data_IF_301637834590
#
_entry.id   IF_301637834590
#
_cell.length_a   1.000
_cell.length_b   1.000
_cell.length_c   1.000
_cell.angle_alpha   90.00
_cell.angle_beta   90.00
_cell.angle_gamma   90.00
#
_symmetry.space_group_name_H-M   'P 1'
#
loop_
_entity.id
_entity.type
_entity.pdbx_description
1 polymer ?
#
# COMPACT_ATOMS: atom_id res chain seq x y z
N UNK A 1 18.54 6.50 -5.45
CA UNK A 1 17.75 6.06 -4.68
C UNK A 1 17.51 4.75 -5.63
N UNK A 2 18.41 3.31 -5.20
CA UNK A 2 17.67 2.28 -5.83
C UNK A 2 16.58 1.95 -5.06
N UNK A 3 15.72 1.23 -6.89
CA UNK A 3 14.62 0.84 -7.03
C UNK A 3 14.31 -0.75 -6.39
N UNK A 4 13.24 -0.95 -5.30
CA UNK A 4 12.68 -2.20 -5.34
C UNK A 4 11.82 -2.69 -6.56
N UNK A 5 10.97 -1.71 -7.34
CA UNK A 5 10.45 -1.77 -8.23
C UNK A 5 10.01 -0.68 -8.52
N UNK A 6 9.93 -0.82 -9.94
CA UNK A 6 9.47 0.94 -10.70
C UNK A 6 9.47 0.56 -12.22
N UNK A 7 8.88 1.41 -12.61
CA UNK A 7 8.14 1.84 -14.24
C UNK A 7 9.29 3.01 -15.20
N UNK A 8 9.73 4.09 -14.16
CA UNK A 8 9.99 5.03 -14.32
C UNK A 8 11.78 4.98 -14.11
N UNK A 9 12.25 5.77 -15.43
CA UNK A 9 13.90 6.62 -15.52
C UNK A 9 13.85 7.43 -14.45
N UNK A 10 14.41 6.74 -13.07
CA UNK A 10 14.63 7.15 -11.82
C UNK A 10 15.40 8.52 -12.12
N UNK A 11 16.40 8.61 -12.60
CA UNK A 11 17.25 9.94 -12.81
C UNK A 11 16.41 11.21 -12.31
N UNK A 12 15.44 11.19 -12.44
CA UNK A 12 14.72 12.93 -12.12
C UNK A 12 13.68 11.97 -11.46
N UNK A 13 13.32 12.76 -10.03
CA UNK A 13 11.57 12.27 -9.79
C UNK A 13 10.68 13.10 -10.46
N UNK A 14 10.84 14.08 -11.40
CA UNK A 14 9.97 14.51 -12.20
C UNK A 14 9.68 13.79 -13.52
N UNK A 15 10.54 12.76 -13.84
CA UNK A 15 10.29 11.89 -14.78
C UNK A 15 8.65 11.14 -14.86
N UNK A 16 8.25 10.95 -15.74
CA UNK A 16 6.74 10.01 -15.64
C UNK A 16 7.14 8.84 -14.89
N UNK A 17 5.85 8.22 -14.46
CA UNK A 17 5.85 6.88 -13.89
C UNK A 17 6.02 7.06 -12.74
N UNK A 18 5.91 5.60 -12.22
CA UNK A 18 6.38 5.68 -10.67
C UNK A 18 7.16 4.45 -10.12
N UNK A 19 7.51 4.47 -8.76
CA UNK A 19 8.21 3.71 -8.39
C UNK A 19 8.56 3.39 -6.82
N UNK A 20 8.88 2.38 -5.79
CA UNK A 20 9.17 2.68 -4.52
C UNK A 20 10.42 2.19 -4.62
N UNK A 21 11.22 3.29 -3.78
CA UNK A 21 13.08 2.70 -3.88
C UNK A 21 13.16 2.92 -2.81
N UNK A 22 14.50 2.64 -2.25
CA UNK A 22 15.56 2.31 -1.11
C UNK A 22 16.10 3.56 -0.60
N UNK A 23 16.28 4.24 0.50
CA UNK A 23 16.34 5.11 0.65
C UNK A 23 17.78 4.89 1.08
N UNK A 24 18.80 6.44 1.87
CA UNK A 24 20.79 5.85 2.56
C UNK A 24 20.16 5.27 3.56
N UNK A 25 19.31 6.03 4.77
CA UNK A 25 18.91 5.76 6.08
C UNK A 25 17.86 4.20 6.48
N UNK A 26 18.48 3.56 5.64
CA UNK A 26 17.62 2.18 5.71
C UNK A 26 15.64 2.10 5.15
N UNK A 27 15.36 3.44 5.43
CA UNK A 27 14.06 3.71 5.06
C UNK A 27 13.57 3.72 3.58
N UNK A 28 12.47 3.79 3.35
CA UNK A 28 11.93 3.77 1.68
C UNK A 28 11.22 5.21 1.43
N UNK A 29 10.91 5.31 0.08
CA UNK A 29 10.30 6.21 -0.45
C UNK A 29 8.89 5.72 -1.52
N UNK A 30 8.10 6.54 -1.98
CA UNK A 30 6.99 6.06 -3.35
C UNK A 30 6.76 7.64 -3.84
N UNK A 31 7.34 7.47 -5.26
CA UNK A 31 7.31 8.50 -6.24
C UNK A 31 6.49 8.02 -7.44
N UNK A 32 5.12 8.98 -7.51
CA UNK A 32 4.70 8.85 -8.61
C UNK A 32 4.72 10.26 -9.25
N UNK A 33 4.58 10.26 -10.96
CA UNK A 33 4.56 11.10 -11.30
C UNK A 33 4.09 11.33 -12.93
N UNK A 34 2.64 12.07 -13.39
CA UNK A 34 1.92 12.31 -14.29
C UNK A 34 2.75 12.16 -15.66
N UNK A 35 2.32 11.21 -16.69
CA UNK A 35 2.77 11.01 -18.03
C UNK A 35 2.48 12.38 -19.05
N UNK A 36 1.53 13.91 -18.41
CA UNK A 36 1.27 14.35 -19.59
C UNK A 36 1.72 15.80 -18.88
N UNK A 37 1.78 15.88 -17.23
CA UNK A 37 2.23 17.18 -16.83
C UNK A 37 3.01 16.89 -15.68
N UNK A 38 4.58 16.90 -15.82
CA UNK A 38 5.13 16.11 -14.84
C UNK A 38 5.25 16.84 -13.72
N UNK A 39 4.51 18.03 -13.73
CA UNK A 39 4.70 18.86 -12.33
C UNK A 39 3.49 18.45 -11.01
N UNK A 40 2.46 17.16 -12.09
CA UNK A 40 1.68 16.77 -11.08
C UNK A 40 2.40 15.42 -10.64
N UNK A 41 2.66 15.55 -9.37
CA UNK A 41 3.63 14.22 -9.00
C UNK A 41 2.96 13.69 -7.33
N UNK A 42 3.30 12.86 -6.40
CA UNK A 42 3.16 12.46 -5.55
C UNK A 42 4.39 11.73 -5.44
N UNK A 43 4.82 12.32 -4.24
CA UNK A 43 5.99 11.87 -3.46
C UNK A 43 5.89 11.77 -2.28
N UNK A 44 6.83 10.74 -2.00
CA UNK A 44 7.15 10.91 0.01
C UNK A 44 7.71 9.73 0.35
N UNK A 45 8.72 10.02 1.09
CA UNK A 45 9.98 9.58 1.99
C UNK A 45 9.00 8.79 3.35
N UNK A 46 9.29 7.84 3.63
CA UNK A 46 8.71 7.12 4.66
C UNK A 46 9.65 7.51 6.09
N UNK A 47 9.48 7.25 7.31
CA UNK A 47 11.09 7.60 8.25
C UNK A 47 10.67 5.47 8.85
N UNK A 48 9.75 5.08 8.33
CA UNK A 48 9.55 3.23 8.74
C UNK A 48 11.21 2.62 8.09
N UNK A 49 11.96 2.45 8.56
CA UNK A 49 13.18 1.57 8.33
C UNK A 49 12.75 0.33 7.70
N UNK A 50 13.35 -0.20 6.35
CA UNK A 50 12.52 -1.60 5.77
C UNK A 50 13.82 -2.14 5.65
N UNK A 51 15.12 -1.67 5.95
CA UNK A 51 16.13 -2.70 5.67
C UNK A 51 17.06 -2.95 6.72
N UNK A 52 16.41 -3.66 7.87
CA UNK A 52 16.48 -3.86 9.00
C UNK A 52 16.90 -5.32 9.38
N UNK A 53 16.61 -6.24 8.30
CA UNK A 53 17.31 -8.08 8.02
C UNK A 53 15.84 -8.22 8.49
N UNK A 54 14.74 -8.04 8.05
CA UNK A 54 13.45 -8.76 8.69
C UNK A 54 12.52 -8.33 7.56
N UNK A 55 11.88 -9.56 7.04
CA UNK A 55 10.63 -9.25 5.84
C UNK A 55 9.68 -8.20 6.10
N UNK A 56 9.39 -7.41 5.42
CA UNK A 56 8.96 -6.47 5.42
C UNK A 56 7.09 -6.58 3.98
N UNK A 57 5.51 -6.32 4.06
CA UNK A 57 5.15 -6.29 3.11
C UNK A 57 4.56 -4.76 3.31
N UNK A 58 5.00 -4.10 1.73
CA UNK A 58 4.66 -2.73 1.06
C UNK A 58 3.52 -2.98 0.35
N UNK A 59 2.30 -2.71 0.13
CA UNK A 59 1.54 -2.48 -0.71
C UNK A 59 1.19 -1.28 -0.90
N UNK A 60 0.98 -0.49 -1.88
CA UNK A 60 0.67 0.56 -2.47
C UNK A 60 -0.48 0.93 -3.50
N UNK A 61 -1.55 1.78 -3.03
CA UNK A 61 -2.63 1.96 -3.71
C UNK A 61 -2.85 2.90 -4.66
N UNK A 62 -3.39 3.23 -6.15
CA UNK A 62 -3.72 4.86 -6.28
C UNK A 62 -5.09 4.32 -7.05
N UNK A 63 -6.13 5.27 -6.26
CA UNK A 63 -7.33 5.44 -6.88
C UNK A 63 -7.37 6.83 -7.90
N UNK A 64 -8.22 6.56 -9.07
CA UNK A 64 -8.00 7.68 -9.86
C UNK A 64 -9.63 8.62 -8.95
N UNK A 65 -9.03 9.75 -9.31
CA UNK A 65 -10.01 11.08 -8.27
C UNK A 65 -10.10 10.87 -6.98
N UNK A 66 -9.35 9.92 -6.09
CA UNK A 66 -9.46 9.37 -4.24
C UNK A 66 -7.71 9.69 -4.47
N UNK A 67 -7.44 8.90 -3.34
CA UNK A 67 -6.31 8.82 -2.62
C UNK A 67 -5.03 7.90 -3.13
N UNK A 68 -3.96 8.18 -3.30
CA UNK A 68 -2.93 6.94 -2.88
C UNK A 68 -2.74 6.87 -2.03
N UNK A 69 -2.65 5.65 -1.43
CA UNK A 69 -2.36 4.87 -0.01
C UNK A 69 -1.03 4.09 -0.28
N UNK A 70 0.09 3.87 1.14
CA UNK A 70 1.05 2.96 1.43
C UNK A 70 0.52 2.36 2.62
N UNK A 71 0.31 0.99 2.39
CA UNK A 71 0.40 0.29 3.49
C UNK A 71 1.80 -0.43 3.93
N UNK A 72 2.27 -0.47 5.47
CA UNK A 72 3.55 -1.24 5.35
C UNK A 72 3.15 -2.49 6.59
N UNK A 73 3.19 -3.71 6.42
CA UNK A 73 3.32 -4.73 7.28
C UNK A 73 1.35 -4.63 7.84
N UNK A 74 0.65 -4.75 6.68
CA UNK A 74 -0.93 -5.02 7.19
C UNK A 74 -1.45 -3.88 7.17
N UNK A 75 -0.67 -2.85 8.17
CA UNK A 75 -1.51 -1.33 8.49
C UNK A 75 -1.68 -0.10 7.49
N UNK A 76 -1.90 0.70 7.64
CA UNK A 76 -2.06 2.32 6.58
C UNK A 76 -1.10 2.61 7.52
N UNK A 77 0.07 2.99 6.79
CA UNK A 77 1.20 4.12 6.56
C UNK A 77 0.91 5.31 5.76
N UNK A 78 0.54 5.74 4.99
CA UNK A 78 0.08 7.07 4.76
C UNK A 78 -0.50 7.44 3.42
N UNK A 79 -1.24 8.43 3.47
CA UNK A 79 -2.62 8.32 2.62
C UNK A 79 -2.95 9.38 2.04
N UNK A 80 -2.40 10.22 0.86
CA UNK A 80 -2.53 11.51 0.39
C UNK A 80 -3.23 11.96 -0.76
N UNK A 81 -3.97 12.75 -0.91
CA UNK A 81 -4.57 13.08 -2.61
C UNK A 81 -3.80 12.84 -3.61
N UNK A 82 -5.05 12.05 -4.48
CA UNK A 82 -4.04 11.65 -5.82
C UNK A 82 -4.26 12.87 -7.01
N UNK A 83 -3.08 13.43 -7.43
CA UNK A 83 -3.08 14.98 -8.39
C UNK A 83 -3.06 14.41 -9.60
N UNK A 84 -2.61 13.39 -9.88
CA UNK A 84 -2.36 12.97 -11.08
C UNK A 84 -3.28 12.93 -12.00
N UNK A 85 -3.63 13.37 -13.46
CA UNK A 85 -4.74 13.08 -13.96
C UNK A 85 -4.15 12.88 -15.39
N UNK A 86 -3.35 12.54 -15.82
CA UNK A 86 -2.51 11.52 -16.60
C UNK A 86 -2.58 10.03 -16.34
N UNK A 87 -2.05 9.73 -16.94
CA UNK A 87 -1.74 8.05 -16.65
C UNK A 87 -0.38 7.95 -15.94
N UNK A 88 -0.19 7.06 -15.29
CA UNK A 88 1.26 6.60 -14.46
C UNK A 88 2.12 5.38 -15.48
N UNK A 89 1.43 5.07 -16.65
CA UNK A 89 2.51 4.33 -17.74
C UNK A 89 3.19 4.78 -18.15
N UNK A 90 4.40 4.30 -18.72
CA UNK A 90 5.70 4.63 -19.34
C UNK A 90 5.80 3.41 -20.50
N UNK A 91 5.06 2.93 -20.37
CA UNK A 91 5.31 1.72 -22.06
C UNK A 91 5.72 2.41 -23.43
N UNK A 92 5.44 4.00 -23.26
CA UNK A 92 5.75 4.73 -24.69
C UNK A 92 6.95 5.47 -24.63
N UNK A 93 7.66 5.34 -23.38
CA UNK A 93 9.01 6.14 -23.32
C UNK A 93 9.91 4.89 -23.43
N UNK A 94 11.18 5.51 -23.94
CA UNK A 94 12.34 4.83 -24.12
C UNK A 94 13.74 4.98 -23.58
N UNK A 95 14.57 3.61 -23.05
CA UNK A 95 15.91 4.01 -22.65
C UNK A 95 16.70 4.28 -23.66
N UNK A 96 18.19 4.65 -23.47
CA UNK A 96 19.00 5.28 -24.10
C UNK A 96 19.48 4.01 -25.19
N UNK A 97 18.69 2.92 -25.08
CA UNK A 97 19.26 1.78 -25.67
C UNK A 97 18.22 2.08 -27.40
N UNK A 98 17.13 3.22 -26.72
CA UNK A 98 16.03 3.02 -27.76
C UNK A 98 14.68 2.08 -27.38
N UNK A 99 15.02 1.07 -26.11
CA UNK A 99 13.92 0.00 -26.06
C UNK A 99 12.89 0.64 -24.98
N UNK A 100 11.32 0.43 -24.99
CA UNK A 100 10.91 0.67 -23.90
C UNK A 100 11.04 0.60 -22.25
N UNK A 101 10.35 1.55 -21.80
CA UNK A 101 10.26 1.38 -20.35
C UNK A 101 9.78 0.17 -19.98
N UNK A 102 10.28 -0.55 -19.05
CA UNK A 102 9.75 -1.89 -18.59
C UNK A 102 9.26 -1.81 -16.80
N UNK A 103 8.06 -2.09 -16.44
CA UNK A 103 8.13 -2.83 -15.08
C UNK A 103 9.18 -3.63 -14.65
N UNK A 104 10.20 -2.98 -13.81
CA UNK A 104 11.11 -3.89 -13.33
C UNK A 104 11.73 -4.12 -11.91
N UNK A 105 12.02 -5.14 -11.50
CA UNK A 105 12.30 -5.34 -10.05
C UNK A 105 13.85 -5.53 -9.83
N UNK A 106 14.21 -4.79 -8.42
CA UNK A 106 15.51 -4.15 -8.37
C UNK A 106 16.58 -3.69 -9.39
N UNK A 107 15.22 -3.16 -10.10
CA UNK A 107 16.11 -1.79 -11.08
C UNK A 107 15.02 -1.04 -11.78
N UNK A 108 15.26 0.64 -12.18
CA UNK A 108 14.30 1.63 -12.69
C UNK A 108 13.81 0.81 -13.88
N UNK A 109 13.06 1.85 -13.86
CA UNK A 109 12.09 1.47 -15.50
C UNK A 109 13.13 1.09 -16.94
N UNK A 110 14.48 1.88 -17.05
CA UNK A 110 15.74 1.59 -17.96
C UNK A 110 16.11 0.17 -18.24
N UNK A 111 15.78 0.19 -17.01
CA UNK A 111 16.89 -1.86 -17.15
C UNK A 111 18.00 -1.50 -16.14
N UNK A 112 18.24 -0.51 -15.73
CA UNK A 112 19.65 -0.59 -14.97
C UNK A 112 19.69 -0.20 -13.29
N UNK A 113 20.50 -1.18 -13.24
CA UNK A 113 20.56 -1.41 -11.92
C UNK A 113 21.21 -0.27 -10.90
N UNK A 114 20.86 0.73 -11.42
CA UNK A 114 21.67 2.20 -10.79
C UNK A 114 20.86 3.69 -11.39
N UNK A 115 21.07 4.47 -10.32
CA UNK A 115 20.78 5.92 -10.54
C UNK A 115 21.62 6.94 -11.57
N UNK A 116 21.92 6.20 -12.43
CA UNK A 116 23.21 6.39 -13.38
C UNK A 116 22.86 7.79 -13.75
N UNK A 117 23.62 8.77 -13.73
CA UNK A 117 23.50 10.73 -14.00
C UNK A 117 24.54 10.33 -15.17
N UNK A 118 24.68 9.64 -15.91
CA UNK A 118 25.47 9.48 -17.60
C UNK A 118 24.55 9.76 -18.72
N UNK A 119 25.31 11.11 -19.13
CA UNK A 119 24.46 11.60 -20.40
C UNK A 119 25.23 11.13 -21.63
N UNK A 120 24.28 10.46 -22.81
CA UNK A 120 22.90 10.92 -23.00
C UNK A 120 22.37 9.39 -22.17
N UNK A 121 21.03 9.93 -21.35
CA UNK A 121 20.28 9.63 -20.70
C UNK A 121 19.32 8.25 -21.69
N UNK A 122 19.27 7.15 -20.93
CA UNK A 122 20.10 6.39 -20.19
C UNK A 122 20.94 5.76 -20.27
N UNK A 123 22.13 6.05 -20.05
CA UNK A 123 23.76 5.18 -20.25
C UNK A 123 23.24 4.12 -19.22
N UNK A 124 23.78 2.86 -19.68
CA UNK A 124 24.05 1.89 -19.17
C UNK A 124 24.73 2.15 -17.80
N UNK A 125 24.25 1.64 -16.37
CA UNK A 125 25.25 1.65 -15.29
C UNK A 125 26.44 1.28 -15.40
N UNK A 126 27.29 2.79 -14.86
CA UNK A 126 29.18 2.86 -14.72
C UNK A 126 29.15 2.65 -13.17
N UNK A 127 29.64 1.84 -12.52
CA UNK A 127 29.61 1.36 -11.38
C UNK A 127 30.52 3.01 -10.40
N UNK A 128 30.02 2.77 -9.51
CA UNK A 128 29.58 4.45 -8.68
C UNK A 128 28.32 4.39 -8.55
N UNK A 129 27.35 4.49 -8.91
CA UNK A 129 25.97 5.05 -8.57
C UNK A 129 25.24 3.90 -7.32
N UNK A 130 24.02 4.27 -6.93
CA UNK A 130 23.41 3.51 -5.54
C UNK A 130 22.52 2.17 -6.35
N UNK A 131 22.66 1.31 -6.08
CA UNK A 131 21.96 -0.17 -6.33
C UNK A 131 21.82 -1.01 -5.19
N UNK A 132 20.77 -1.58 -5.55
CA UNK A 132 20.44 -2.86 -4.73
C UNK A 132 21.36 -4.04 -4.88
N UNK A 133 22.26 -4.42 -4.58
CA UNK A 133 23.66 -5.61 -4.34
C UNK A 133 22.50 -6.85 -3.52
N UNK A 134 21.57 -6.73 -2.80
CA UNK A 134 21.57 -7.78 -1.73
C UNK A 134 19.80 -7.30 -1.65
N UNK A 135 18.75 -7.89 -1.79
CA UNK A 135 17.61 -8.14 -1.50
C UNK A 135 16.91 -9.53 -1.89
N UNK A 136 15.89 -9.48 -0.78
CA UNK A 136 15.24 -10.84 -1.18
C UNK A 136 13.73 -10.06 -1.59
N UNK A 137 13.15 -10.65 -2.81
CA UNK A 137 11.58 -9.85 -2.71
C UNK A 137 10.88 -10.93 -3.17
N UNK A 138 9.64 -11.28 -2.54
CA UNK A 138 9.19 -12.49 -2.84
C UNK A 138 7.35 -11.99 -3.02
N UNK A 139 6.58 -12.66 -3.53
CA UNK A 139 4.82 -12.33 -3.58
C UNK A 139 4.69 -10.92 -4.39
N UNK A 140 5.41 -10.37 -5.63
CA UNK A 140 4.77 -9.72 -5.92
C UNK A 140 3.55 -9.61 -6.85
N UNK A 141 2.47 -8.88 -6.62
CA UNK A 141 1.25 -8.36 -7.12
C UNK A 141 1.02 -7.43 -7.90
N UNK A 142 0.19 -7.13 -8.85
CA UNK A 142 -0.72 -6.41 -9.47
C UNK A 142 -1.90 -6.44 -9.92
N UNK A 143 -2.72 -5.26 -9.07
CA UNK A 143 -3.94 -5.47 -8.84
C UNK A 143 -4.87 -4.06 -9.85
N UNK A 144 -5.90 -4.32 -10.80
CA UNK A 144 -6.42 -3.91 -11.77
C UNK A 144 -7.29 -3.00 -11.15
N UNK A 145 -7.60 -3.01 -9.46
CA UNK A 145 -8.34 -2.49 -8.75
C UNK A 145 -7.52 -2.35 -7.36
N UNK A 146 -8.64 -1.42 -6.43
CA UNK A 146 -7.99 -1.21 -5.40
C UNK A 146 -8.13 -1.77 -4.52
N UNK A 147 -7.01 -2.54 -3.52
CA UNK A 147 -6.65 -3.22 -2.55
C UNK A 147 -7.43 -2.55 -1.20
N UNK A 148 -8.36 -3.52 -0.71
CA UNK A 148 -9.09 -2.45 0.42
C UNK A 148 -7.74 -2.68 1.39
N UNK A 149 -8.20 -1.80 2.77
CA UNK A 149 -7.34 -2.38 3.93
C UNK A 149 -7.15 -3.68 4.45
N UNK A 150 -8.75 -4.32 4.10
CA UNK A 150 -8.71 -5.64 4.71
C UNK A 150 -8.02 -6.51 4.00
N UNK A 151 -7.68 -6.54 2.55
CA UNK A 151 -7.19 -7.32 2.05
C UNK A 151 -6.43 -6.97 2.41
N UNK A 152 -5.27 -6.45 2.25
CA UNK A 152 -3.66 -5.86 2.94
C UNK A 152 -3.61 -6.24 3.75
N UNK A 153 -4.67 -6.10 4.80
CA UNK A 153 -3.90 -6.98 6.45
C UNK A 153 -3.95 -8.66 6.43
N UNK A 154 -4.97 -9.18 5.10
CA UNK A 154 -5.03 -10.41 5.02
C UNK A 154 -4.17 -11.19 3.71
N UNK A 155 -3.60 -10.48 3.52
CA UNK A 155 -1.90 -11.04 2.82
C UNK A 155 -1.47 -11.05 3.44
N UNK A 156 -1.04 -10.15 4.21
CA UNK A 156 -0.20 -9.56 5.28
C UNK A 156 0.35 -10.72 6.30
N UNK A 157 -0.85 -11.19 6.67
CA UNK A 157 -1.29 -12.44 7.88
C UNK A 157 -1.19 -13.86 7.15
N UNK A 158 -1.43 -14.08 5.88
CA UNK A 158 -1.26 -15.04 5.14
C UNK A 158 0.25 -15.18 4.69
N UNK A 159 1.63 -13.85 4.70
CA UNK A 159 2.86 -14.35 4.03
C UNK A 159 3.66 -14.26 6.13
N UNK A 160 2.37 -13.70 7.14
CA UNK A 160 3.32 -14.20 8.35
C UNK A 160 3.11 -15.65 8.60
N UNK A 161 2.39 -16.54 7.75
CA UNK A 161 2.42 -17.80 7.59
C UNK A 161 2.99 -18.82 6.81
N UNK A 162 3.72 -17.89 5.92
CA UNK A 162 4.44 -18.53 4.80
C UNK A 162 3.53 -19.07 3.63
N UNK A 163 2.50 -18.22 3.37
CA UNK A 163 2.00 -18.39 2.30
C UNK A 163 1.38 -16.95 1.35
N UNK A 164 1.86 -17.33 -0.10
CA UNK A 164 1.55 -16.12 -0.99
C UNK A 164 0.23 -15.22 -0.55
N UNK A 165 -0.19 -14.71 -1.87
CA UNK A 165 -1.29 -13.48 -1.86
C UNK A 165 -2.25 -14.70 -2.65
N UNK A 166 -2.17 -15.64 -3.38
CA UNK A 166 -3.02 -16.54 -4.19
C UNK A 166 -4.25 -17.40 -3.06
N UNK A 167 -3.03 -17.42 -1.43
CA UNK A 167 -3.67 -18.70 -0.92
C UNK A 167 -4.14 -17.61 0.26
N UNK A 168 -4.34 -16.59 0.25
CA UNK A 168 -5.09 -15.43 1.31
C UNK A 168 -6.78 -16.30 1.19
N UNK A 169 -6.92 -16.94 2.42
CA UNK A 169 -8.13 -17.46 3.24
C UNK A 169 -8.84 -15.96 2.59
N UNK A 170 -10.45 -15.36 2.00
CA UNK A 170 -10.94 -14.37 1.85
C UNK A 170 -11.07 -14.01 3.49
N UNK A 171 -10.51 -12.63 4.04
CA UNK A 171 -11.25 -12.01 5.56
C UNK A 171 -12.16 -11.61 5.17
N UNK A 172 -12.96 -13.11 5.08
CA UNK A 172 -14.56 -12.87 5.28
C UNK A 172 -14.68 -12.56 7.05
N UNK A 173 -14.70 -11.19 7.29
CA UNK A 173 -15.18 -10.77 8.80
C UNK A 173 -16.49 -11.18 8.88
N UNK A 174 -17.38 -11.94 8.10
CA UNK A 174 -19.01 -12.05 7.91
C UNK A 174 -19.66 -10.52 7.72
N UNK A 175 -21.10 -11.07 7.21
CA UNK A 175 -21.88 -9.77 7.33
C UNK A 175 -21.84 -9.78 8.85
N UNK A 176 -22.11 -8.44 9.39
CA UNK A 176 -22.68 -8.12 10.79
C UNK A 176 -23.67 -8.71 10.76
N UNK A 177 -24.54 -9.31 11.41
CA UNK A 177 -25.86 -9.55 11.74
C UNK A 177 -26.09 -8.61 13.11
N UNK A 178 -27.39 -7.68 12.70
CA UNK A 178 -27.85 -6.80 13.91
C UNK A 178 -29.23 -7.51 14.32
N UNK A 179 -29.18 -7.44 15.52
CA UNK A 179 -30.93 -7.92 16.38
C UNK A 179 -31.48 -6.68 17.13
N UNK A 180 -32.39 -6.23 16.95
CA UNK A 180 -32.78 -5.24 18.36
C UNK A 180 -33.38 -6.54 19.34
N UNK A 181 -33.06 -6.20 20.65
CA UNK A 181 -33.66 -7.02 21.94
C UNK A 181 -33.75 -6.31 22.97
N UNK A 182 -35.21 -5.67 23.30
CA UNK A 182 -35.08 -4.90 24.42
C UNK A 182 -34.74 -3.30 24.30
N UNK A 183 -33.75 -3.41 25.27
CA UNK A 183 -33.02 -1.55 24.68
C UNK A 183 -31.37 -2.02 24.58
N UNK A 184 -31.38 -3.05 24.10
CA UNK A 184 -30.21 -3.70 23.06
C UNK A 184 -29.72 -3.62 21.99
N UNK A 185 -29.07 -3.37 21.37
CA UNK A 185 -28.32 -3.93 19.99
C UNK A 185 -26.90 -4.76 20.04
N UNK A 186 -27.85 -6.51 19.75
CA UNK A 186 -26.88 -7.15 19.83
C UNK A 186 -26.17 -7.19 18.16
N UNK A 187 -25.21 -7.62 18.11
CA UNK A 187 -24.08 -7.90 16.89
C UNK A 187 -23.65 -9.41 16.81
N UNK A 188 -23.76 -9.70 15.91
CA UNK A 188 -23.12 -11.18 15.46
C UNK A 188 -22.02 -11.12 14.28
N UNK A 189 -20.61 -11.79 14.18
CA UNK A 189 -20.07 -11.98 13.03
C UNK A 189 -18.92 -12.75 13.20
N UNK A 190 -18.30 -13.12 12.24
CA UNK A 190 -17.38 -14.48 12.19
C UNK A 190 -16.43 -13.40 12.87
N UNK A 191 -15.99 -14.37 13.99
CA UNK A 191 -15.00 -14.03 14.69
C UNK A 191 -13.59 -14.80 14.45
N UNK A 192 -12.31 -14.19 15.20
CA UNK A 192 -10.95 -14.54 15.00
C UNK A 192 -10.13 -13.32 15.84
N UNK A 193 -9.07 -13.69 16.25
CA UNK A 193 -7.99 -12.98 16.97
C UNK A 193 -7.83 -11.53 16.29
N UNK A 194 -7.69 -10.77 16.81
CA UNK A 194 -7.42 -9.35 16.06
C UNK A 194 -8.92 -8.81 15.81
N UNK A 195 -9.64 -9.44 15.15
CA UNK A 195 -11.21 -8.87 15.20
C UNK A 195 -11.63 -8.13 15.92
N UNK A 196 -12.30 -7.02 15.53
CA UNK A 196 -12.98 -6.71 16.89
C UNK A 196 -14.17 -5.23 16.27
N UNK A 197 -15.32 -5.11 16.75
CA UNK A 197 -16.69 -4.31 16.76
C UNK A 197 -15.80 -2.60 16.94
N UNK A 198 -15.65 -2.08 16.11
CA UNK A 198 -15.61 -0.25 16.48
C UNK A 198 -17.20 0.42 16.57
N UNK A 199 -17.14 1.35 17.46
CA UNK A 199 -18.27 2.32 16.98
C UNK A 199 -17.56 3.17 16.83
N UNK A 200 -18.45 4.73 16.11
CA UNK A 200 -18.42 6.35 15.75
C UNK A 200 -19.57 6.53 16.05
N UNK A 201 -19.40 8.26 16.65
CA UNK A 201 -21.01 8.87 16.48
C UNK A 201 -20.97 9.66 15.45
N UNK A 202 -20.26 9.71 14.39
CA UNK A 202 -20.48 10.31 13.01
C UNK A 202 -19.75 9.43 11.95
N UNK A 203 -20.35 9.68 10.75
CA UNK A 203 -19.77 9.13 9.51
C UNK A 203 -18.41 10.45 9.02
N UNK A 204 -18.38 11.46 9.36
CA UNK A 204 -17.95 12.97 9.07
C UNK A 204 -18.02 14.05 9.79
N UNK A 205 -16.31 13.77 11.07
CA UNK A 205 -15.54 13.22 10.76
C UNK A 205 -15.89 11.77 11.96
N UNK A 206 -15.06 11.15 11.09
CA UNK A 206 -14.80 9.15 11.56
C UNK A 206 -14.51 9.51 12.79
N UNK A 207 -14.68 8.90 14.08
CA UNK A 207 -14.12 8.81 15.37
C UNK A 207 -14.03 6.81 15.78
N UNK A 208 -13.81 6.53 15.36
CA UNK A 208 -13.86 4.94 15.65
C UNK A 208 -13.11 4.75 16.70
N UNK A 209 -13.89 3.81 17.29
CA UNK A 209 -13.38 3.64 18.68
C UNK A 209 -13.85 2.31 18.72
N UNK A 210 -13.35 1.55 19.64
CA UNK A 210 -13.18 -0.14 19.68
C UNK A 210 -14.03 -0.55 21.10
N UNK A 211 -14.81 -0.95 20.47
CA UNK A 211 -16.16 -1.51 21.67
C UNK A 211 -15.35 -2.27 22.35
N UNK A 212 -15.64 -2.46 23.82
CA UNK A 212 -14.23 -2.87 25.14
C UNK A 212 -14.88 -4.76 24.74
N UNK A 213 -13.79 -4.98 25.13
CA UNK A 213 -14.38 -6.87 25.00
C UNK A 213 -14.20 -7.53 23.67
N UNK A 214 -14.09 -6.69 22.46
CA UNK A 214 -14.68 -7.65 21.04
C UNK A 214 -13.32 -7.71 20.55
N UNK A 215 -12.27 -7.81 20.78
CA UNK A 215 -11.28 -8.86 20.12
C UNK A 215 -11.32 -10.24 20.62
N UNK A 216 -10.99 -10.64 19.15
CA UNK A 216 -10.97 -12.32 19.11
C UNK A 216 -12.67 -12.59 19.08
N UNK A 217 -13.57 -11.95 19.57
CA UNK A 217 -15.20 -12.56 20.38
C UNK A 217 -16.20 -12.31 18.18
N UNK A 218 -17.25 -13.12 18.77
CA UNK A 218 -18.09 -13.40 17.86
C UNK A 218 -19.80 -12.59 17.71
N UNK A 219 -19.62 -12.03 18.92
CA UNK A 219 -20.96 -11.15 19.11
C UNK A 219 -20.26 -9.92 20.38
N UNK A 220 -21.59 -8.58 20.36
CA UNK A 220 -21.16 -7.97 20.78
C UNK A 220 -22.80 -7.16 21.50
N UNK A 221 -23.02 -6.62 22.33
CA UNK A 221 -24.61 -6.13 23.01
C UNK A 221 -23.86 -4.96 23.03
N UNK A 222 -24.28 -4.18 22.92
CA UNK A 222 -24.75 -2.54 22.53
C UNK A 222 -25.72 -1.97 23.16
N UNK A 223 -25.85 -1.33 24.54
CA UNK A 223 -26.99 -0.50 25.26
C UNK A 223 -26.99 0.93 24.18
N UNK A 224 -28.87 0.45 24.00
CA UNK A 224 -29.76 1.96 23.34
C UNK A 224 -29.83 2.88 24.44
N UNK A 225 -28.47 4.55 23.68
CA UNK A 225 -28.85 5.10 24.54
C UNK A 225 -29.39 6.66 24.05
N UNK A 226 -30.31 6.17 23.09
CA UNK A 226 -31.08 7.43 22.41
C UNK A 226 -30.17 8.05 21.82
N UNK A 227 -28.43 8.15 21.29
CA UNK A 227 -28.13 8.54 20.40
C UNK A 227 -27.42 7.84 19.29
N UNK A 228 -27.53 7.92 18.31
CA UNK A 228 -27.49 7.62 17.08
C UNK A 228 -25.84 6.99 16.96
N UNK A 229 -25.65 5.92 16.31
CA UNK A 229 -23.92 5.38 16.17
C UNK A 229 -23.35 4.41 15.09
N UNK A 230 -22.75 4.35 14.49
CA UNK A 230 -22.16 3.60 13.75
C UNK A 230 -21.42 2.68 13.47
N UNK A 231 -21.58 1.68 13.10
CA UNK A 231 -20.67 0.01 13.98
C UNK A 231 -19.75 -0.25 12.52
N UNK A 232 -18.51 -0.70 12.57
CA UNK A 232 -17.72 -1.65 12.03
C UNK A 232 -17.18 -2.64 12.62
N UNK A 233 -16.75 -3.73 11.66
CA UNK A 233 -15.48 -4.58 12.03
C UNK A 233 -14.17 -4.25 11.99
N UNK A 234 -13.36 -4.53 12.36
CA UNK A 234 -11.73 -4.35 11.98
C UNK A 234 -11.13 -5.41 12.71
N UNK A 235 -10.21 -5.71 11.42
CA UNK A 235 -8.87 -6.61 11.84
C UNK A 235 -8.08 -5.93 11.52
N UNK A 236 -6.89 -5.13 12.19
CA UNK A 236 -5.92 -4.76 12.09
C UNK A 236 -5.15 -5.91 10.80
#
# INVERSE_FOLDING_TARGET
DPAFIANKNWFSSGNPGWGVFSQGGGNFRMQMTDSKDTSLRIAGTRTNIVRDGIWHHIVVTLQVGGTRNIYLDGALNDSVPNVITGGIDTFTFTNGLGQPLAINIGEDGTGGYNDSTAVPPPAKATGGDSAIINAAIDDVGFWRRLVTPQEVAAIYNAGQQGKDFSNVGALNLGKVNVTLQGNNVNFTWTGGTGIRLQRSPSLSPTAWQDVAGTDGQSSATVAISGAGGYFRLLKP
#
